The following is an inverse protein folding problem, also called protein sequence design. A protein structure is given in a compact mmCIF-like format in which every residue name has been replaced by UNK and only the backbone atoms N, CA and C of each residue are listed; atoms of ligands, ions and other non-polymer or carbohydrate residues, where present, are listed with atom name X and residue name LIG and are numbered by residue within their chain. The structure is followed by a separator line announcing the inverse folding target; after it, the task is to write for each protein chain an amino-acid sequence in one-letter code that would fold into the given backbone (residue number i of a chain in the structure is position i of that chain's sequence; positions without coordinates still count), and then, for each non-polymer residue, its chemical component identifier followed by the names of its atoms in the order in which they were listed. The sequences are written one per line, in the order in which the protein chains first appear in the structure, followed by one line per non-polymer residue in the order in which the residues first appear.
data_IF_638183816573
#
_entry.id   IF_638183816573
#
_cell.length_a   1.000
_cell.length_b   1.000
_cell.length_c   1.000
_cell.angle_alpha   90.00
_cell.angle_beta   90.00
_cell.angle_gamma   90.00
#
_symmetry.space_group_name_H-M   'P 1'
#
loop_
_entity.id
_entity.type
_entity.pdbx_description
1 polymer ?
#
# COMPACT_ATOMS: atom_id res chain seq x y z
N UNK A 1 -23.30 -21.60 40.17
CA UNK A 1 -22.50 -20.56 39.83
C UNK A 1 -21.24 -21.15 38.91
N UNK A 2 -20.76 -22.30 38.70
CA UNK A 2 -19.72 -22.83 37.93
C UNK A 2 -20.29 -22.91 36.47
N UNK A 3 -21.43 -23.33 35.92
CA UNK A 3 -22.08 -23.59 34.78
C UNK A 3 -22.41 -22.45 34.36
N UNK A 4 -23.09 -21.40 35.17
CA UNK A 4 -22.84 -19.70 34.70
C UNK A 4 -21.42 -19.18 33.81
N UNK A 5 -20.83 -19.42 34.64
CA UNK A 5 -19.13 -19.08 34.25
C UNK A 5 -19.18 -19.46 33.08
N UNK A 6 -19.14 -21.14 33.19
CA UNK A 6 -18.85 -21.57 31.84
C UNK A 6 -19.42 -21.25 30.32
N UNK A 7 -20.75 -21.11 31.00
CA UNK A 7 -21.74 -20.28 29.51
C UNK A 7 -21.29 -18.78 29.40
N UNK A 8 -20.71 -18.45 30.45
CA UNK A 8 -20.27 -17.06 29.69
C UNK A 8 -18.71 -17.24 28.87
N UNK A 9 -18.03 -17.93 29.46
CA UNK A 9 -16.73 -17.83 28.77
C UNK A 9 -16.85 -18.46 27.48
N UNK A 10 -17.66 -19.52 27.13
CA UNK A 10 -17.65 -19.98 25.51
C UNK A 10 -19.05 -19.51 24.93
N UNK A 11 -19.98 -18.12 25.48
CA UNK A 11 -20.34 -17.03 24.75
C UNK A 11 -19.60 -16.30 24.65
N UNK A 12 -18.51 -15.40 25.25
CA UNK A 12 -17.24 -14.69 24.87
C UNK A 12 -16.59 -14.95 23.85
N UNK A 13 -15.95 -16.63 24.15
CA UNK A 13 -15.01 -16.73 23.01
C UNK A 13 -16.03 -17.09 21.33
N UNK A 14 -17.01 -17.94 21.68
CA UNK A 14 -17.96 -17.78 20.09
C UNK A 14 -18.33 -16.36 19.81
N UNK A 15 -18.39 -15.41 20.31
CA UNK A 15 -18.45 -13.62 20.02
C UNK A 15 -17.73 -13.13 19.27
N UNK A 16 -16.19 -13.76 19.87
CA UNK A 16 -14.87 -12.96 19.47
C UNK A 16 -14.08 -13.67 18.40
N UNK A 17 -14.93 -15.06 18.30
CA UNK A 17 -14.48 -16.16 17.28
C UNK A 17 -15.23 -15.69 15.79
N UNK A 18 -16.51 -15.11 16.20
CA UNK A 18 -17.44 -14.66 15.10
C UNK A 18 -17.01 -13.50 14.58
N UNK A 19 -16.15 -12.31 15.52
CA UNK A 19 -15.69 -11.12 15.08
C UNK A 19 -14.16 -11.21 14.39
N UNK A 20 -13.64 -12.14 14.62
CA UNK A 20 -12.30 -12.63 13.67
C UNK A 20 -12.61 -13.53 12.61
N UNK A 21 -13.89 -14.02 12.26
CA UNK A 21 -14.05 -14.89 11.19
C UNK A 21 -14.67 -13.20 10.25
N UNK A 22 -15.42 -12.66 10.65
CA UNK A 22 -15.99 -11.58 10.17
C UNK A 22 -14.70 -10.19 9.53
N UNK A 23 -13.77 -9.96 9.70
CA UNK A 23 -12.81 -9.25 9.53
C UNK A 23 -11.85 -9.66 8.45
N UNK A 24 -11.67 -8.71 7.32
CA UNK A 24 -11.26 -9.08 6.68
C UNK A 24 -9.25 -9.43 6.79
N UNK A 25 -8.47 -10.22 6.08
CA UNK A 25 -7.44 -10.52 5.97
C UNK A 25 -6.51 -9.10 6.94
N UNK A 26 -6.57 -8.08 5.95
CA UNK A 26 -6.39 -6.82 6.14
C UNK A 26 -6.38 -6.63 7.40
N UNK A 27 -7.61 -6.40 8.21
CA UNK A 27 -8.14 -5.91 9.35
C UNK A 27 -7.86 -6.62 10.61
N UNK A 28 -7.15 -8.14 10.35
CA UNK A 28 -6.44 -8.38 11.24
C UNK A 28 -4.95 -8.27 11.36
N UNK A 29 -4.48 -7.49 10.07
CA UNK A 29 -3.47 -7.55 9.67
C UNK A 29 -3.14 -5.92 10.42
N UNK A 30 -3.84 -5.37 10.67
CA UNK A 30 -3.85 -3.82 11.02
C UNK A 30 -4.20 -3.93 12.46
N UNK A 31 -4.99 -4.90 13.31
CA UNK A 31 -5.02 -4.90 14.56
C UNK A 31 -4.16 -5.50 14.94
N UNK A 32 -3.37 -6.49 14.75
CA UNK A 32 -2.07 -7.13 15.34
C UNK A 32 -0.78 -6.06 15.22
N UNK A 33 -0.71 -4.84 14.16
CA UNK A 33 0.30 -4.48 13.87
C UNK A 33 -0.25 -2.68 14.65
N UNK A 34 -1.29 -2.25 15.24
CA UNK A 34 -1.73 -1.30 15.76
C UNK A 34 -3.11 -1.45 16.60
N UNK A 35 -2.76 -2.26 17.83
CA UNK A 35 -3.76 -2.41 18.52
C UNK A 35 -4.64 -1.55 19.42
N UNK A 36 -6.09 -1.53 19.33
CA UNK A 36 -6.64 -0.69 19.36
C UNK A 36 -6.78 0.81 18.89
N UNK A 37 -5.87 0.71 17.66
CA UNK A 37 -6.60 2.04 16.43
C UNK A 37 -7.42 1.38 15.81
N UNK A 38 -8.07 2.46 15.68
CA UNK A 38 -9.46 2.50 14.48
C UNK A 38 -8.73 2.74 13.09
N UNK A 39 -8.77 1.76 12.59
CA UNK A 39 -8.39 2.08 11.14
C UNK A 39 -8.90 2.85 10.17
N UNK A 40 -8.23 3.44 9.34
CA UNK A 40 -8.80 4.91 8.68
C UNK A 40 -10.08 4.55 7.90
N UNK A 41 -9.80 3.07 7.27
CA UNK A 41 -11.21 3.24 6.55
C UNK A 41 -12.83 2.70 6.98
N UNK A 42 -12.33 2.50 8.41
CA UNK A 42 -13.64 2.82 9.21
C UNK A 42 -14.41 3.84 9.13
N UNK A 43 -13.56 5.04 8.98
CA UNK A 43 -14.30 6.03 9.10
C UNK A 43 -15.31 6.61 7.54
N UNK A 44 -15.01 6.24 6.85
CA UNK A 44 -15.54 6.05 5.56
C UNK A 44 -16.57 4.77 5.04
N UNK A 45 -17.55 5.00 5.76
CA UNK A 45 -18.38 4.09 5.78
C UNK A 45 -19.45 4.45 4.30
N UNK A 46 -18.90 4.61 3.60
CA UNK A 46 -19.44 4.67 1.52
C UNK A 46 -20.07 3.66 1.32
N UNK A 47 -19.97 2.47 1.66
CA UNK A 47 -19.90 1.41 0.98
C UNK A 47 -18.68 0.30 0.15
N UNK A 48 -19.26 -0.49 -0.72
CA UNK A 48 -17.96 -1.16 -1.01
C UNK A 48 -17.62 -0.58 -2.50
N UNK A 49 -16.23 -0.07 -2.92
CA UNK A 49 -16.19 0.27 -4.07
C UNK A 49 -15.53 -0.64 -4.50
N UNK A 50 -15.35 -0.14 -6.31
CA UNK A 50 -14.41 -1.06 -7.21
C UNK A 50 -13.62 0.26 -7.83
N UNK A 51 -12.41 0.02 -8.16
CA UNK A 51 -11.55 0.64 -8.65
C UNK A 51 -10.68 0.29 -10.13
N UNK A 52 -10.53 1.42 -11.01
CA UNK A 52 -10.11 1.13 -12.51
C UNK A 52 -8.97 1.50 -12.60
N UNK A 53 -7.83 1.20 -13.02
CA UNK A 53 -6.64 2.14 -13.67
C UNK A 53 -7.17 1.94 -15.23
N UNK A 54 -7.38 3.23 -15.62
CA UNK A 54 -7.75 3.75 -17.04
C UNK A 54 -7.13 3.83 -17.81
N UNK A 55 -5.39 4.17 -16.94
CA UNK A 55 -3.75 4.43 -17.88
C UNK A 55 -3.25 4.57 -16.67
N UNK A 56 -1.61 4.26 -17.22
CA UNK A 56 -0.70 4.19 -16.39
C UNK A 56 0.75 4.46 -17.04
N UNK A 57 1.59 4.97 -16.45
CA UNK A 57 2.92 5.61 -17.40
C UNK A 57 3.88 4.88 -16.16
N UNK A 58 5.09 4.52 -16.77
CA UNK A 58 6.07 4.87 -15.88
C UNK A 58 7.29 5.43 -16.58
N UNK A 59 8.03 6.11 -15.05
CA UNK A 59 8.68 6.81 -15.54
C UNK A 59 10.28 6.67 -14.78
N UNK A 60 11.62 7.04 -15.18
CA UNK A 60 12.14 6.99 -13.99
C UNK A 60 12.67 8.13 -13.26
N UNK A 61 13.28 8.18 -12.25
CA UNK A 61 13.36 9.78 -11.80
C UNK A 61 14.73 9.95 -12.23
N UNK A 62 14.49 11.46 -11.99
CA UNK A 62 15.35 12.44 -13.16
C UNK A 62 15.99 13.79 -12.52
N UNK A 63 16.53 13.29 -11.29
CA UNK A 63 16.84 14.32 -10.48
C UNK A 63 18.78 14.37 -10.72
N UNK A 64 19.36 15.32 -10.09
CA UNK A 64 20.64 15.44 -9.97
C UNK A 64 21.17 13.84 -9.10
N UNK A 65 20.38 13.68 -8.03
CA UNK A 65 20.65 12.82 -6.92
C UNK A 65 20.59 11.21 -7.78
N UNK A 66 20.40 11.21 -8.91
CA UNK A 66 20.04 9.54 -9.53
C UNK A 66 20.76 10.05 -11.27
N UNK A 67 21.94 9.89 -10.47
CA UNK A 67 22.92 9.67 -11.94
C UNK A 67 23.48 8.38 -11.80
N UNK A 68 23.70 7.40 -11.17
CA UNK A 68 24.05 6.32 -10.70
C UNK A 68 23.23 5.45 -10.22
N UNK A 69 22.12 4.61 -10.39
CA UNK A 69 21.12 4.22 -10.16
C UNK A 69 21.82 2.26 -9.28
N UNK A 70 22.28 2.30 -8.33
CA UNK A 70 22.38 0.90 -7.27
C UNK A 70 21.27 -0.20 -8.32
N UNK A 71 19.96 0.38 -7.88
CA UNK A 71 19.37 -0.76 -8.41
C UNK A 71 18.30 -0.06 -9.83
N UNK A 72 18.52 -0.23 -10.87
CA UNK A 72 17.62 0.39 -12.57
C UNK A 72 17.08 -0.58 -12.32
N UNK A 73 15.58 0.56 -12.50
CA UNK A 73 14.29 0.06 -12.93
C UNK A 73 14.00 0.08 -14.66
N UNK A 74 14.50 -0.86 -15.50
CA UNK A 74 14.04 -0.33 -17.01
C UNK A 74 12.91 -0.51 -17.62
N UNK A 75 12.08 -1.62 -17.31
CA UNK A 75 10.35 -1.38 -17.23
C UNK A 75 9.47 -1.93 -16.28
N UNK A 76 8.59 -1.42 -16.13
CA UNK A 76 7.41 -1.71 -15.49
C UNK A 76 6.30 -1.78 -16.48
N UNK A 77 5.33 -3.23 -16.10
CA UNK A 77 4.30 -3.39 -17.68
C UNK A 77 3.13 -3.83 -16.29
N UNK A 78 1.91 -2.94 -16.67
CA UNK A 78 0.66 -3.34 -15.73
C UNK A 78 -0.32 -4.19 -16.53
N UNK A 79 -1.04 -5.35 -16.31
CA UNK A 79 -2.08 -5.43 -17.13
C UNK A 79 -2.86 -6.37 -16.11
N UNK A 80 -3.81 -6.73 -16.92
CA UNK A 80 -5.16 -6.02 -18.04
C UNK A 80 -4.61 -4.54 -18.12
N UNK A 81 -4.97 -4.35 -19.31
CA UNK A 81 -4.68 -2.57 -20.10
C UNK A 81 -5.26 -1.48 -19.04
N UNK A 82 -6.89 -2.65 -18.57
CA UNK A 82 -7.55 -1.34 -17.08
C UNK A 82 -8.20 -2.61 -16.33
N UNK A 83 -6.76 -2.74 -15.51
CA UNK A 83 -6.83 -3.82 -14.29
C UNK A 83 -8.04 -3.19 -13.59
N UNK A 84 -8.75 -4.18 -12.65
CA UNK A 84 -10.08 -3.39 -12.13
C UNK A 84 -10.02 -4.07 -10.35
N UNK A 85 -10.38 -3.64 -9.64
CA UNK A 85 -11.02 -4.23 -8.41
C UNK A 85 -12.12 -4.01 -7.78
N UNK A 86 -12.70 -5.42 -7.67
CA UNK A 86 -11.77 -6.60 -7.82
C UNK A 86 -12.10 -7.28 -9.53
N UNK A 87 -10.43 -8.21 -8.97
CA UNK A 87 -10.49 -8.54 -10.62
C UNK A 87 -8.70 -8.69 -10.16
N UNK A 88 -8.24 -9.48 -11.80
CA UNK A 88 -6.92 -9.89 -11.65
C UNK A 88 -6.04 -8.15 -11.88
N UNK A 89 -5.13 -8.48 -11.17
CA UNK A 89 -3.95 -7.20 -11.64
C UNK A 89 -2.54 -8.13 -11.47
N UNK A 90 -1.89 -7.40 -12.09
CA UNK A 90 -0.30 -8.35 -12.59
C UNK A 90 0.23 -6.87 -12.70
N UNK A 91 2.03 -7.39 -12.68
CA UNK A 91 2.69 -6.67 -12.69
C UNK A 91 4.01 -7.36 -13.22
N UNK A 92 4.46 -6.78 -14.25
CA UNK A 92 5.84 -7.10 -14.73
C UNK A 92 7.36 -6.13 -13.93
N UNK A 93 8.26 -6.27 -13.89
CA UNK A 93 8.81 -5.31 -13.38
C UNK A 93 10.27 -5.80 -13.87
N UNK A 94 11.48 -5.23 -14.98
CA UNK A 94 12.56 -5.65 -15.07
C UNK A 94 13.66 -4.31 -14.44
N UNK A 95 14.47 -5.14 -13.59
CA UNK A 95 15.42 -4.43 -12.95
C UNK A 95 16.60 -4.89 -13.14
N UNK A 96 17.56 -3.88 -12.97
CA UNK A 96 19.16 -4.24 -13.31
C UNK A 96 19.88 -3.86 -11.86
N UNK A 97 20.37 -4.60 -10.92
CA UNK A 97 21.48 -4.73 -9.97
C UNK A 97 22.45 -4.38 -9.97
N UNK A 98 23.76 -3.36 -9.64
CA UNK A 98 24.90 -3.47 -9.84
C UNK A 98 25.46 -3.65 -9.16
N UNK A 99 25.44 -3.32 -8.35
CA UNK A 99 25.85 -3.90 -7.13
C UNK A 99 25.41 -4.80 -5.68
N UNK A 100 25.97 -5.29 -4.70
CA UNK A 100 25.60 -6.28 -4.11
C UNK A 100 24.37 -5.40 -2.84
N UNK A 101 23.48 -5.38 -2.83
CA UNK A 101 22.24 -4.79 -2.05
C UNK A 101 22.36 -5.16 -0.68
N UNK A 102 22.31 -4.33 0.23
CA UNK A 102 22.42 -4.26 2.02
C UNK A 102 21.95 -5.60 2.40
N UNK A 103 21.97 -6.13 3.34
CA UNK A 103 21.41 -7.29 4.10
C UNK A 103 20.89 -7.14 5.56
N UNK A 104 20.99 -5.62 5.85
CA UNK A 104 20.71 -5.61 7.30
C UNK A 104 19.54 -4.53 7.30
N UNK A 105 19.45 -3.58 6.09
CA UNK A 105 18.16 -3.04 5.83
C UNK A 105 18.09 -2.19 4.65
N UNK A 106 16.66 -2.14 4.14
CA UNK A 106 15.95 -1.29 3.26
C UNK A 106 14.90 -0.73 3.88
N UNK A 107 15.24 1.29 2.73
CA UNK A 107 13.61 1.85 3.77
C UNK A 107 13.22 1.84 2.23
N UNK A 108 11.47 2.37 2.12
CA UNK A 108 11.48 2.89 0.94
C UNK A 108 10.37 4.15 2.03
N UNK A 109 10.58 5.09 1.10
CA UNK A 109 10.07 6.47 0.85
C UNK A 109 8.74 6.34 -0.24
N UNK A 110 7.44 6.49 -0.15
CA UNK A 110 6.59 6.22 -1.06
C UNK A 110 5.95 8.07 -1.20
N UNK A 111 6.07 8.54 -2.47
CA UNK A 111 5.54 10.17 -2.11
C UNK A 111 4.03 9.94 -2.95
N UNK A 112 3.13 10.42 -2.46
CA UNK A 112 1.79 9.89 -3.68
C UNK A 112 1.40 11.35 -3.80
N UNK A 113 1.71 12.10 -5.29
CA UNK A 113 0.52 12.82 -5.35
C UNK A 113 -0.67 12.82 -6.37
N UNK A 114 -1.26 13.68 -6.09
CA UNK A 114 -2.61 13.89 -6.97
C UNK A 114 -2.96 15.09 -7.76
N UNK A 115 -3.53 14.87 -9.10
CA UNK A 115 -3.74 16.50 -10.16
C UNK A 115 -4.66 16.92 -9.27
N UNK A 116 -4.54 18.38 -9.16
CA UNK A 116 -4.90 19.02 -9.07
C UNK A 116 -5.11 20.31 -9.87
N UNK A 117 -6.37 20.85 -10.35
CA UNK A 117 -6.25 22.27 -11.23
C UNK A 117 -6.44 23.52 -9.90
N UNK A 118 -5.52 24.30 -10.29
CA UNK A 118 -4.66 25.21 -9.66
C UNK A 118 -6.04 26.68 -10.06
N UNK A 119 -6.29 27.70 -9.53
CA UNK A 119 -7.34 28.77 -9.58
C UNK A 119 -7.18 29.64 -10.88
N UNK A 120 -5.99 29.55 -11.92
CA UNK A 120 -5.51 29.79 -13.17
C UNK A 120 -6.44 28.79 -14.60
N UNK A 121 -6.42 27.42 -14.07
CA UNK A 121 -7.11 26.69 -15.13
C UNK A 121 -5.57 25.46 -15.31
N UNK A 122 -4.89 26.17 -14.92
CA UNK A 122 -3.24 25.10 -14.93
C UNK A 122 -3.21 23.53 -14.13
N UNK A 123 -3.04 22.47 -15.02
CA UNK A 123 -2.87 21.27 -14.09
C UNK A 123 -1.55 21.31 -13.13
N UNK A 124 -1.95 20.85 -11.49
CA UNK A 124 -1.06 21.18 -11.09
C UNK A 124 -0.41 19.28 -10.01
N UNK A 125 0.06 19.60 -8.85
CA UNK A 125 0.39 18.31 -8.40
C UNK A 125 0.28 18.40 -7.02
N UNK A 126 -0.65 18.18 -6.06
CA UNK A 126 -0.66 17.94 -4.68
C UNK A 126 0.19 16.84 -4.20
N UNK A 127 0.73 16.83 -3.15
CA UNK A 127 1.02 15.95 -1.82
C UNK A 127 -0.17 15.29 -1.30
N UNK A 128 0.08 14.08 -1.15
CA UNK A 128 -1.16 13.20 0.03
C UNK A 128 -0.38 13.12 0.79
N UNK A 129 -1.23 13.56 1.91
CA UNK A 129 0.20 13.37 3.49
C UNK A 129 0.03 11.77 3.75
N UNK A 130 0.89 11.53 4.39
CA UNK A 130 0.39 10.06 5.35
C UNK A 130 -0.05 10.00 6.25
N UNK A 131 -0.87 9.00 5.93
CA UNK A 131 -1.90 8.61 7.01
C UNK A 131 -2.09 7.14 7.67
N UNK A 132 -2.24 7.12 8.79
CA UNK A 132 -2.33 5.51 9.77
C UNK A 132 -0.76 5.14 10.06
N UNK A 133 0.12 5.88 9.65
CA UNK A 133 1.65 5.68 9.88
C UNK A 133 1.66 4.88 11.70
N UNK A 134 2.86 4.19 11.79
CA UNK A 134 3.03 3.61 13.24
C UNK A 134 3.32 4.99 14.31
N UNK A 135 3.09 5.44 15.40
CA UNK A 135 3.39 6.67 15.59
C UNK A 135 4.72 6.40 16.32
N UNK A 136 5.46 4.84 17.00
CA UNK A 136 6.62 5.02 17.72
C UNK A 136 7.31 4.79 16.45
N UNK A 137 7.96 4.28 15.58
CA UNK A 137 8.94 4.26 14.55
C UNK A 137 8.75 5.41 13.54
N UNK A 138 7.57 6.05 13.31
CA UNK A 138 7.27 7.19 12.15
C UNK A 138 6.64 5.93 10.81
N UNK A 139 6.54 4.88 10.37
CA UNK A 139 6.56 3.76 9.36
C UNK A 139 5.33 3.54 8.80
N UNK A 140 4.78 2.95 7.79
CA UNK A 140 3.62 2.53 7.29
C UNK A 140 2.62 3.54 7.17
N UNK A 141 1.66 3.08 6.41
CA UNK A 141 0.45 3.96 6.41
C UNK A 141 0.20 4.13 4.54
N UNK A 142 -0.96 4.79 4.74
CA UNK A 142 -1.44 5.25 3.27
C UNK A 142 -1.04 6.76 2.78
N UNK A 143 -0.74 6.56 1.66
CA UNK A 143 -0.31 8.13 1.41
C UNK A 143 1.22 8.49 1.04
N UNK A 144 1.55 9.55 1.26
CA UNK A 144 3.63 9.79 1.21
C UNK A 144 4.34 9.04 2.68
N UNK A 145 4.01 7.87 2.88
CA UNK A 145 4.18 7.39 4.18
C UNK A 145 6.17 6.82 3.40
N UNK A 146 6.59 6.77 4.94
CA UNK A 146 7.96 5.69 5.09
C UNK A 146 7.73 4.58 5.35
N UNK A 147 8.32 3.56 4.80
CA UNK A 147 8.35 1.66 4.99
C UNK A 147 9.53 1.34 5.07
N UNK A 148 9.64 0.85 6.79
CA UNK A 148 11.30 1.00 7.37
C UNK A 148 12.14 -0.39 7.10
N UNK A 149 11.47 -1.46 6.88
CA UNK A 149 11.50 -2.86 7.00
C UNK A 149 11.09 -3.67 5.79
N UNK A 150 11.51 -2.92 4.65
CA UNK A 150 11.54 -3.65 3.36
C UNK A 150 11.97 -4.88 2.94
N UNK A 151 13.07 -5.26 3.86
CA UNK A 151 13.73 -6.57 3.68
C UNK A 151 12.33 -7.70 4.66
N UNK A 152 12.22 -7.64 5.84
CA UNK A 152 11.50 -8.26 6.25
C UNK A 152 10.20 -8.87 5.68
N UNK A 153 9.45 -7.79 5.18
CA UNK A 153 8.33 -7.76 4.00
C UNK A 153 8.49 -8.60 2.93
N UNK A 154 9.59 -8.12 2.69
CA UNK A 154 9.89 -9.03 1.13
C UNK A 154 9.87 -10.49 1.32
N UNK A 155 10.76 -11.04 2.69
CA UNK A 155 11.27 -12.39 2.78
C UNK A 155 9.47 -12.94 3.69
N UNK A 156 8.61 -11.88 4.14
CA UNK A 156 7.01 -12.87 3.85
C UNK A 156 6.54 -12.80 2.54
N UNK A 157 6.39 -12.12 1.75
CA UNK A 157 5.79 -12.19 0.38
C UNK A 157 6.71 -13.47 -0.24
N UNK A 158 7.79 -13.45 -0.26
CA UNK A 158 9.00 -14.67 -0.69
C UNK A 158 7.80 -15.93 0.11
N UNK A 159 8.11 -16.18 1.08
CA UNK A 159 7.55 -17.20 1.92
C UNK A 159 6.31 -18.01 1.61
N UNK A 160 5.64 -16.46 1.58
CA UNK A 160 4.14 -16.73 0.93
C UNK A 160 3.83 -17.04 -0.36
N UNK A 161 4.77 -16.28 -1.59
CA UNK A 161 4.47 -17.14 -3.03
C UNK A 161 5.11 -18.74 -3.19
N UNK A 162 6.62 -18.91 -2.00
CA UNK A 162 6.78 -20.16 -2.43
C UNK A 162 6.01 -21.49 -2.65
N UNK A 163 5.23 -21.46 -2.05
CA UNK A 163 3.83 -23.08 -2.19
C UNK A 163 3.09 -22.45 -3.78
N UNK A 164 3.77 -21.35 -4.57
CA UNK A 164 3.12 -21.77 -6.11
C UNK A 164 4.29 -21.55 -7.02
N UNK A 165 5.28 -21.70 -6.55
CA UNK A 165 7.17 -22.04 -7.37
C UNK A 165 6.99 -23.20 -7.97
N UNK A 166 6.43 -23.49 -9.04
CA UNK A 166 6.46 -25.25 -9.68
C UNK A 166 8.37 -25.11 -10.12
N UNK A 167 8.84 -24.42 -10.76
CA UNK A 167 10.51 -24.67 -11.30
C UNK A 167 11.11 -24.88 -9.95
N UNK A 168 11.79 -26.30 -9.84
CA UNK A 168 12.69 -26.68 -8.76
C UNK A 168 13.91 -25.73 -8.29
N UNK A 169 14.30 -24.98 -9.39
CA UNK A 169 15.69 -24.26 -8.66
C UNK A 169 15.17 -22.92 -8.38
N UNK A 170 14.11 -22.10 -8.90
CA UNK A 170 13.98 -21.25 -8.26
C UNK A 170 13.21 -21.23 -6.89
N UNK A 171 12.31 -22.51 -6.84
CA UNK A 171 11.81 -23.15 -5.63
C UNK A 171 13.29 -23.14 -4.20
N UNK A 172 14.16 -23.67 -4.51
CA UNK A 172 15.21 -24.11 -3.84
C UNK A 172 16.21 -22.47 -3.71
N UNK A 173 15.93 -21.89 -4.47
CA UNK A 173 16.91 -20.36 -4.72
C UNK A 173 15.47 -19.88 -3.51
N UNK A 174 14.14 -19.88 -3.34
CA UNK A 174 13.34 -18.74 -2.99
C UNK A 174 13.48 -19.63 -1.13
N UNK A 175 13.40 -20.67 -0.98
CA UNK A 175 13.97 -21.72 0.55
C UNK A 175 15.16 -21.16 1.14
N UNK A 176 16.23 -20.51 0.19
CA UNK A 176 17.25 -20.45 0.64
C UNK A 176 17.11 -18.66 1.20
N UNK A 177 16.06 -18.42 1.06
CA UNK A 177 15.86 -16.43 1.02
C UNK A 177 16.89 -16.04 0.58
N UNK A 178 17.15 -16.19 -0.37
CA UNK A 178 18.52 -15.54 -1.21
C UNK A 178 18.16 -14.01 -2.16
N UNK A 179 16.65 -13.89 -1.78
CA UNK A 179 16.29 -13.37 -2.96
C UNK A 179 15.50 -11.32 -2.16
N UNK A 180 16.22 -11.33 -1.03
CA UNK A 180 16.00 -10.46 -0.11
C UNK A 180 16.95 -10.34 0.07
N UNK A 181 17.57 -8.85 -0.32
CA UNK A 181 17.49 -8.31 -1.06
C UNK A 181 17.66 -9.08 -2.55
N UNK A 182 17.34 -8.51 -3.88
CA UNK A 182 18.05 -9.27 -5.03
C UNK A 182 19.31 -9.21 -5.25
N UNK A 183 19.80 -10.07 -5.41
CA UNK A 183 21.37 -10.10 -5.79
C UNK A 183 21.60 -9.19 -7.07
N UNK A 184 22.99 -9.37 -7.14
CA UNK A 184 23.37 -8.52 -8.34
C UNK A 184 23.22 -9.37 -9.57
N UNK A 185 22.64 -8.66 -10.62
CA UNK A 185 22.10 -9.36 -12.03
C UNK A 185 21.08 -8.50 -12.41
N UNK A 186 20.19 -9.11 -13.14
CA UNK A 186 19.49 -8.55 -14.30
C UNK A 186 18.29 -9.74 -13.84
N UNK A 187 17.01 -9.49 -13.12
CA UNK A 187 16.08 -9.52 -13.28
C UNK A 187 14.97 -9.35 -13.52
N UNK A 188 13.77 -10.35 -14.09
CA UNK A 188 12.49 -10.34 -14.33
C UNK A 188 11.72 -10.72 -13.35
N UNK A 189 10.84 -9.87 -12.87
CA UNK A 189 9.84 -10.61 -10.95
C UNK A 189 8.66 -10.06 -11.69
N UNK A 190 7.60 -11.43 -12.24
CA UNK A 190 6.19 -11.12 -12.42
C UNK A 190 5.66 -11.01 -10.98
N UNK A 191 4.29 -10.91 -10.64
CA UNK A 191 3.78 -10.66 -9.80
C UNK A 191 2.16 -11.04 -10.13
N UNK A 192 1.42 -11.69 -10.17
CA UNK A 192 -0.10 -12.33 -10.28
C UNK A 192 -1.12 -11.65 -9.15
N UNK A 193 -1.80 -10.99 -9.03
CA UNK A 193 -2.89 -11.23 -8.06
C UNK A 193 -4.26 -11.20 -8.75
N UNK A 194 -5.23 -11.99 -8.03
CA UNK A 194 -6.41 -11.86 -8.19
C UNK A 194 -7.12 -11.53 -6.85
N UNK A 195 -7.75 -10.16 -7.12
CA UNK A 195 -7.72 -9.82 -5.44
C UNK A 195 -9.32 -9.54 -5.85
N UNK A 196 -9.90 -10.78 -4.35
CA UNK A 196 -11.35 -10.63 -4.18
C UNK A 196 -11.62 -9.24 -3.86
N UNK A 197 -13.19 -9.22 -3.13
CA UNK A 197 -13.80 -7.92 -2.76
C UNK A 197 -13.67 -8.37 -1.19
N UNK A 198 -13.25 -9.41 -0.83
CA UNK A 198 -13.07 -9.86 0.86
C UNK A 198 -11.38 -9.71 0.88
N UNK A 199 -11.05 -9.46 0.28
CA UNK A 199 -9.41 -9.27 0.61
C UNK A 199 -9.12 -7.99 1.26
N UNK A 200 -10.20 -6.90 0.67
CA UNK A 200 -10.16 -5.41 1.05
C UNK A 200 -11.14 -5.45 2.10
N UNK A 201 -10.96 -4.20 3.26
CA UNK A 201 -12.35 -3.90 3.66
C UNK A 201 -13.13 -3.28 3.41
N UNK A 202 -14.52 -3.54 3.39
CA UNK A 202 -15.79 -2.41 2.48
C UNK A 202 -15.57 -0.99 2.02
N UNK A 203 -14.80 -0.63 3.34
CA UNK A 203 -14.39 0.94 3.04
C UNK A 203 -13.15 1.46 2.68
N UNK A 204 -12.17 0.89 2.02
CA UNK A 204 -10.71 0.82 1.87
C UNK A 204 -10.35 1.77 1.23
N UNK A 205 -11.13 1.63 0.11
CA UNK A 205 -10.69 2.94 -0.64
C UNK A 205 -11.34 3.93 -1.13
N UNK A 206 -12.52 4.12 0.37
CA UNK A 206 -13.04 4.91 0.88
C UNK A 206 -12.55 7.18 0.36
N UNK A 207 -11.30 6.80 1.14
CA UNK A 207 -10.73 8.04 0.85
C UNK A 207 -10.20 8.19 -0.72
N UNK A 208 -9.88 7.02 -1.36
CA UNK A 208 -9.45 7.33 -2.50
C UNK A 208 -10.51 8.20 -3.69
N UNK A 209 -10.00 8.88 -4.72
CA UNK A 209 -10.73 9.94 -5.44
C UNK A 209 -10.11 8.96 -6.95
N UNK A 210 -11.52 9.73 -7.69
CA UNK A 210 -11.67 9.13 -9.01
C UNK A 210 -10.31 10.77 -9.78
N UNK A 211 -8.63 10.19 -9.66
CA UNK A 211 -8.71 11.25 -9.86
C UNK A 211 -7.05 10.76 -10.54
N UNK A 212 -6.05 10.94 -11.20
CA UNK A 212 -4.29 11.24 -11.76
C UNK A 212 -3.52 11.34 -10.66
N UNK A 213 -2.88 10.39 -10.24
CA UNK A 213 -2.00 10.20 -9.09
C UNK A 213 -0.52 9.66 -9.68
N UNK A 214 0.69 10.40 -9.21
CA UNK A 214 1.88 10.60 -9.34
C UNK A 214 2.07 9.53 -8.07
N UNK A 215 2.71 8.32 -8.08
CA UNK A 215 3.26 7.86 -6.73
C UNK A 215 5.30 7.65 -7.24
N UNK A 216 6.14 8.31 -6.67
CA UNK A 216 7.24 8.26 -6.44
C UNK A 216 7.84 7.25 -5.52
N UNK A 217 8.53 5.90 -5.41
CA UNK A 217 8.86 5.32 -4.53
C UNK A 217 10.32 5.46 -4.96
N UNK A 218 11.12 5.47 -3.88
CA UNK A 218 12.56 5.57 -3.30
C UNK A 218 12.96 4.72 -1.90
N UNK A 219 14.13 3.76 -2.52
CA UNK A 219 14.58 3.13 -1.83
C UNK A 219 15.90 3.38 -1.58
N UNK A 220 15.93 3.23 -0.21
CA UNK A 220 17.54 3.57 0.60
C UNK A 220 17.87 2.67 1.52
N UNK A 221 18.94 2.62 2.21
CA UNK A 221 19.80 1.23 2.69
C UNK A 221 19.54 1.98 4.46
N UNK A 222 18.65 3.35 4.67
CA UNK A 222 18.38 3.11 6.18
C UNK A 222 19.75 3.96 6.54
N UNK A 223 20.65 4.21 5.96
CA UNK A 223 21.72 5.23 5.98
C UNK A 223 21.78 6.54 5.14
N UNK A 224 20.69 6.61 4.33
CA UNK A 224 20.38 7.49 3.28
C UNK A 224 21.05 7.53 2.21
N UNK A 225 21.46 6.75 2.03
CA UNK A 225 22.15 6.33 1.02
C UNK A 225 21.28 5.63 -0.23
N UNK A 226 20.81 6.33 -1.64
CA UNK A 226 20.08 6.37 -2.37
C UNK A 226 20.28 4.91 -3.48
N UNK A 227 19.32 3.48 -3.08
CA UNK A 227 19.43 2.63 -4.06
C UNK A 227 18.23 2.44 -5.38
N UNK A 228 17.59 3.19 -5.19
CA UNK A 228 16.80 3.01 -6.67
C UNK A 228 15.61 3.99 -6.21
N UNK A 229 14.92 4.70 -7.50
CA UNK A 229 14.17 5.07 -7.78
C UNK A 229 12.85 4.85 -8.93
N UNK A 230 12.03 4.69 -8.52
CA UNK A 230 10.72 4.90 -9.85
C UNK A 230 9.70 6.29 -9.66
N UNK A 231 9.14 5.97 -10.79
CA UNK A 231 7.95 7.14 -10.58
C UNK A 231 6.55 6.03 -11.64
N UNK A 232 5.53 5.90 -11.14
CA UNK A 232 4.38 5.57 -11.88
C UNK A 232 3.27 7.13 -11.83
N UNK A 233 3.00 6.77 -13.08
CA UNK A 233 1.50 7.53 -13.07
C UNK A 233 0.52 6.80 -13.22
N UNK A 234 -0.66 6.81 -12.24
CA UNK A 234 -2.24 6.19 -12.74
C UNK A 234 -2.92 6.84 -12.89
N UNK A 235 -4.37 6.93 -13.99
CA UNK A 235 -5.61 7.56 -13.89
C UNK A 235 -6.06 6.80 -13.20
N UNK A 236 -6.81 7.10 -12.26
CA UNK A 236 -7.74 5.87 -11.28
C UNK A 236 -9.09 6.60 -11.43
N UNK A 237 -9.79 5.53 -11.84
CA UNK A 237 -11.19 5.81 -11.17
C UNK A 237 -11.91 4.98 -10.48
N UNK A 238 -12.71 5.15 -9.38
CA UNK A 238 -13.84 5.34 -8.39
C UNK A 238 -14.61 5.20 -8.56
N UNK A 239 -15.86 3.52 -8.53
CA UNK A 239 -16.88 3.49 -8.54
C UNK A 239 -17.65 2.66 -7.75
N UNK A 240 -18.50 2.67 -7.22
CA UNK A 240 -19.70 1.90 -6.49
C UNK A 240 -20.16 0.44 -6.76
N UNK A 241 -19.52 -0.48 -6.45
CA UNK A 241 -19.32 -2.23 -6.69
C UNK A 241 -21.13 -2.16 -7.33
N UNK A 242 -22.16 -1.47 -6.37
CA UNK A 242 -23.74 -1.85 -6.50
C UNK A 242 -24.21 -1.37 -7.63
N UNK A 243 -23.47 -0.29 -8.09
CA UNK A 243 -24.24 0.68 -9.61
C UNK A 243 -24.16 -0.45 -10.39
N UNK A 244 -25.44 -0.56 -11.23
CA UNK A 244 -25.78 -0.87 -12.36
C UNK A 244 -24.58 -0.20 -13.58
N UNK A 245 -24.45 1.04 -13.46
CA UNK A 245 -23.35 1.92 -14.46
C UNK A 245 -22.22 2.00 -13.77
N UNK A 246 -21.17 1.68 -13.75
CA UNK A 246 -20.15 1.97 -13.21
C UNK A 246 -19.33 3.55 -13.90
N UNK A 247 -19.82 4.49 -13.04
CA UNK A 247 -19.65 5.99 -13.15
C UNK A 247 -18.50 6.47 -12.57
N UNK A 248 -17.21 7.13 -12.51
CA UNK A 248 -16.41 7.43 -11.62
C UNK A 248 -16.70 8.80 -10.62
N UNK A 249 -16.83 8.47 -9.70
CA UNK A 249 -16.97 8.98 -8.74
C UNK A 249 -15.65 10.27 -8.32
N UNK A 250 -16.32 11.47 -8.23
CA UNK A 250 -15.58 12.56 -8.84
C UNK A 250 -16.17 13.32 -7.47
N UNK A 251 -15.11 13.83 -6.19
CA UNK A 251 -15.67 15.33 -5.52
C UNK A 251 -14.37 16.17 -5.25
N UNK A 252 -14.70 16.78 -6.01
CA UNK A 252 -13.70 18.09 -6.05
C UNK A 252 -13.99 18.55 -4.38
N UNK A 253 -14.34 18.44 -3.20
CA UNK A 253 -14.06 18.68 -2.04
C UNK A 253 -13.44 17.75 -1.15
N UNK A 254 -12.98 16.51 -2.35
CA UNK A 254 -12.52 15.23 -1.08
C UNK A 254 -11.62 15.46 -0.12
N UNK A 255 -10.09 16.11 -1.48
CA UNK A 255 -9.37 16.67 -1.11
C UNK A 255 -8.77 17.79 0.22
N UNK A 256 -10.01 18.49 0.05
CA UNK A 256 -10.17 19.40 1.24
C UNK A 256 -10.22 19.17 2.20
N UNK A 257 -11.50 18.44 2.62
CA UNK A 257 -12.20 17.44 3.78
C UNK A 257 -10.91 16.27 4.65
N UNK A 258 -10.60 15.77 3.72
CA UNK A 258 -9.66 15.01 3.51
C UNK A 258 -8.01 15.72 4.38
N UNK A 259 -7.67 17.01 4.32
CA UNK A 259 -6.69 17.71 5.00
C UNK A 259 -7.08 18.02 5.93
N UNK A 260 -8.33 18.78 6.11
CA UNK A 260 -8.95 19.44 7.44
C UNK A 260 -9.24 17.94 8.54
N UNK A 261 -9.44 16.88 7.72
CA UNK A 261 -9.25 15.79 8.73
C UNK A 261 -8.38 15.15 9.22
N UNK A 262 -6.75 15.27 8.44
CA UNK A 262 -5.68 15.02 8.87
C UNK A 262 -5.17 16.09 10.02
N UNK A 263 -4.99 17.30 9.84
CA UNK A 263 -5.23 18.23 10.46
C UNK A 263 -6.03 18.38 11.85
N UNK A 264 -6.78 18.16 11.83
CA UNK A 264 -7.86 17.65 13.38
C UNK A 264 -7.69 16.96 14.15
N UNK A 265 -7.00 15.69 13.62
CA UNK A 265 -6.48 14.56 14.16
C UNK A 265 -4.82 14.93 15.12
N UNK A 266 -4.09 15.78 14.24
CA UNK A 266 -2.92 16.16 15.03
C UNK A 266 -2.88 17.14 15.82
N UNK A 267 -4.26 17.93 16.01
CA UNK A 267 -4.57 18.40 16.82
C UNK A 267 -4.78 18.45 18.20
N UNK A 268 -5.51 17.00 18.01
CA UNK A 268 -6.70 16.48 18.83
C UNK A 268 -5.26 15.83 19.78
N UNK A 269 -4.09 15.26 18.81
CA UNK A 269 -3.06 14.31 19.64
C UNK A 269 -1.94 15.45 20.36
N UNK A 270 -1.95 16.52 19.96
CA UNK A 270 -0.86 17.30 20.16
C UNK A 270 -1.61 17.62 21.59
N UNK A 271 -2.98 18.15 21.88
CA UNK A 271 -3.92 18.47 22.90
C UNK A 271 -3.59 17.24 24.21
N UNK A 272 -3.90 15.77 23.49
CA UNK A 272 -3.81 14.97 24.32
C UNK A 272 -2.05 14.76 25.54
N UNK A 273 -1.14 15.16 24.77
CA UNK A 273 0.59 15.05 25.05
C UNK A 273 0.97 16.50 25.66
N UNK A 274 0.13 17.21 25.52
CA UNK A 274 0.37 18.39 26.72
C UNK A 274 -0.71 18.64 27.90
N UNK A 275 -1.33 16.89 28.14
CA UNK A 275 -2.73 17.35 29.11
C UNK A 275 -2.00 16.38 30.06
N UNK A 276 -0.89 15.29 29.86
CA UNK A 276 0.37 14.57 30.55
C UNK A 276 0.90 15.25 31.06
#
# INVERSE_FOLDING_TARGET
LQMLRCFLTHFILAMLYVKILAQSALSRAWEETFPGHVPFWEKYNTGPHGVVIRGWQFSRCASEQWTNYVVNISNIVIWPDYPRFPGPIFFNVTIDVSEELPQDKVEMDVEVRHAITNKQGSKGWQVIPCQGWNILDGCDGVGSCRYCDMLEKCHETVRAADKYVTDRKAHEFIRENKLCPPPKGHWTMTFSKVFTAQDLPKSFFGPLQSNEYWLTFTFSDGKDRKLACARLWIDMCKYHLQDKQQKCLRDPNAFKNFINEISSQVAQIRQRNNAS
#
